data_IF_655159467410
#
_entry.id   IF_655159467410
#
_cell.length_a   1.000
_cell.length_b   1.000
_cell.length_c   1.000
_cell.angle_alpha   90.00
_cell.angle_beta   90.00
_cell.angle_gamma   90.00
#
_symmetry.space_group_name_H-M   'P 1'
#
loop_
_entity.id
_entity.type
_entity.pdbx_description
1 polymer ?
#
# COMPACT_ATOMS: atom_id res chain seq x y z
N UNK A 1 29.05 3.73 -14.55
CA UNK A 1 27.49 3.30 -13.73
C UNK A 1 27.58 1.92 -13.55
N UNK A 2 27.35 1.33 -12.95
CA UNK A 2 27.00 0.19 -13.12
C UNK A 2 25.90 -0.17 -13.32
N UNK A 3 24.90 -1.44 -14.07
CA UNK A 3 23.93 -1.16 -14.57
C UNK A 3 22.50 -1.99 -13.12
N UNK A 4 23.53 -1.93 -11.97
CA UNK A 4 22.24 -1.95 -10.91
C UNK A 4 21.94 0.14 -10.07
N UNK A 5 23.09 0.63 -10.31
CA UNK A 5 22.88 1.78 -10.19
C UNK A 5 22.26 2.89 -11.22
N UNK A 6 22.42 2.62 -12.13
CA UNK A 6 21.54 3.04 -13.56
C UNK A 6 20.08 2.55 -13.15
N UNK A 7 20.23 1.33 -12.98
CA UNK A 7 18.32 0.83 -12.70
C UNK A 7 17.70 1.89 -11.72
N UNK A 8 18.33 1.79 -10.16
CA UNK A 8 17.81 2.71 -9.96
C UNK A 8 17.14 4.08 -10.19
N UNK A 9 18.27 4.77 -11.07
CA UNK A 9 18.09 6.09 -11.03
C UNK A 9 17.01 6.43 -12.29
N UNK A 10 17.12 5.49 -13.09
CA UNK A 10 15.82 4.76 -13.92
C UNK A 10 14.04 4.88 -13.44
N UNK A 11 14.59 3.93 -12.63
CA UNK A 11 13.27 3.53 -11.92
C UNK A 11 12.30 4.95 -11.29
N UNK A 12 13.30 5.74 -10.84
CA UNK A 12 12.48 7.00 -10.25
C UNK A 12 12.27 7.93 -11.34
N UNK A 13 13.22 8.33 -12.30
CA UNK A 13 13.06 9.55 -13.17
C UNK A 13 11.59 9.59 -13.91
N UNK A 14 10.61 8.51 -14.09
CA UNK A 14 9.90 8.99 -14.78
C UNK A 14 8.53 9.07 -13.78
N UNK A 15 8.92 9.55 -12.41
CA UNK A 15 7.62 9.79 -11.36
C UNK A 15 8.18 11.32 -11.23
N UNK A 16 9.48 11.50 -11.38
CA UNK A 16 10.18 13.09 -11.15
C UNK A 16 9.99 13.95 -12.40
N UNK A 17 9.87 13.47 -13.98
CA UNK A 17 9.21 13.92 -14.85
C UNK A 17 7.70 14.16 -14.79
N UNK A 18 6.86 13.54 -14.07
CA UNK A 18 5.78 13.58 -13.76
C UNK A 18 5.11 15.02 -12.84
N UNK A 19 6.32 15.77 -12.44
CA UNK A 19 6.57 16.61 -11.56
C UNK A 19 6.86 17.94 -12.13
N UNK A 20 5.94 19.07 -11.28
CA UNK A 20 6.41 20.23 -12.17
C UNK A 20 7.81 20.97 -11.85
N UNK A 21 8.78 21.62 -12.37
CA UNK A 21 9.45 22.53 -11.29
C UNK A 21 9.09 23.17 -10.25
N UNK A 22 9.71 23.65 -9.71
CA UNK A 22 9.80 23.62 -8.10
C UNK A 22 8.61 23.06 -7.03
N UNK A 23 8.26 21.70 -7.37
CA UNK A 23 6.94 20.80 -7.03
C UNK A 23 7.88 20.94 -6.02
N UNK A 24 7.45 20.28 -4.58
CA UNK A 24 7.60 19.51 -3.45
C UNK A 24 7.24 18.17 -3.54
N UNK A 25 8.29 17.23 -3.22
CA UNK A 25 8.55 16.01 -3.31
C UNK A 25 9.52 14.71 -2.18
N UNK A 26 8.61 14.14 -1.24
CA UNK A 26 8.57 13.53 -0.34
C UNK A 26 9.52 12.10 -0.19
N UNK A 27 10.76 12.04 0.47
CA UNK A 27 11.11 10.29 0.56
C UNK A 27 10.68 9.68 1.91
N UNK A 28 10.38 8.66 2.23
CA UNK A 28 10.04 8.05 3.38
C UNK A 28 11.29 7.38 3.57
N UNK A 29 12.40 7.68 4.52
CA UNK A 29 13.92 6.92 4.47
C UNK A 29 13.86 6.18 6.61
N UNK A 30 13.78 4.82 6.08
CA UNK A 30 13.87 4.08 7.40
C UNK A 30 15.06 3.41 7.90
N UNK A 31 16.08 4.30 6.92
CA UNK A 31 17.70 4.02 7.35
C UNK A 31 17.86 2.52 6.97
N UNK A 32 17.04 1.61 6.17
CA UNK A 32 17.32 0.28 5.37
C UNK A 32 18.14 0.78 4.55
N UNK A 33 18.44 -0.65 3.03
CA UNK A 33 19.23 -0.23 2.34
C UNK A 33 18.18 0.29 1.10
N UNK A 34 17.09 -0.35 0.77
CA UNK A 34 15.98 -0.11 -0.16
C UNK A 34 15.79 1.41 0.13
N UNK A 35 15.44 1.78 1.24
CA UNK A 35 15.35 3.55 1.77
C UNK A 35 16.17 4.41 1.20
N UNK A 36 17.30 3.95 1.70
CA UNK A 36 18.50 5.07 1.33
C UNK A 36 18.87 4.77 -0.59
N UNK A 37 18.78 3.56 -0.99
CA UNK A 37 18.88 3.73 -2.28
C UNK A 37 17.71 4.29 -3.10
N UNK A 38 16.38 4.71 -2.61
CA UNK A 38 15.26 5.76 -2.84
C UNK A 38 16.02 6.99 -2.86
N UNK A 39 15.88 7.61 -1.86
CA UNK A 39 17.05 8.38 -1.66
C UNK A 39 17.92 9.19 -1.92
N UNK A 40 19.04 8.31 -2.08
CA UNK A 40 19.97 8.61 -3.27
C UNK A 40 19.94 8.68 -4.66
N UNK A 41 18.90 7.85 -5.66
CA UNK A 41 18.19 7.42 -6.58
C UNK A 41 17.59 9.15 -7.06
N UNK A 42 16.69 9.27 -6.39
CA UNK A 42 15.79 10.41 -6.19
C UNK A 42 16.75 11.39 -6.26
N UNK A 43 18.06 12.42 -5.11
CA UNK A 43 18.54 13.37 -4.96
C UNK A 43 19.56 13.46 -6.28
N UNK A 44 19.79 12.57 -7.10
CA UNK A 44 20.87 12.31 -8.08
C UNK A 44 19.81 12.98 -9.40
N UNK A 45 18.71 12.63 -10.00
CA UNK A 45 17.27 13.19 -10.62
C UNK A 45 16.97 14.18 -10.61
N UNK A 46 16.68 14.79 -8.96
CA UNK A 46 16.13 16.03 -8.67
C UNK A 46 16.29 17.32 -9.39
N UNK A 47 17.82 17.21 -9.50
CA UNK A 47 18.22 18.72 -9.72
C UNK A 47 17.81 19.22 -10.89
N UNK A 48 17.98 18.46 -12.08
CA UNK A 48 17.67 18.78 -13.32
C UNK A 48 16.39 18.79 -13.77
N UNK A 49 15.69 18.79 -13.22
CA UNK A 49 14.41 18.80 -13.17
C UNK A 49 13.80 19.99 -12.31
N UNK A 50 14.44 20.74 -11.48
CA UNK A 50 13.73 21.63 -10.27
C UNK A 50 13.23 20.93 -8.90
N UNK A 51 13.11 20.16 -8.84
CA UNK A 51 12.36 19.37 -8.02
C UNK A 51 12.72 19.71 -6.22
N UNK A 52 11.84 20.11 -5.55
CA UNK A 52 12.65 20.28 -4.21
C UNK A 52 12.09 18.75 -3.27
N UNK A 53 13.34 18.11 -2.96
CA UNK A 53 13.15 16.86 -1.98
C UNK A 53 13.48 17.21 -0.58
N UNK A 54 12.22 16.36 0.38
CA UNK A 54 12.23 16.73 1.68
C UNK A 54 12.65 14.85 2.14
N UNK A 55 13.63 14.62 3.07
CA UNK A 55 13.09 13.09 3.46
C UNK A 55 12.98 13.13 4.80
N UNK A 56 12.47 12.30 4.97
CA UNK A 56 11.61 12.19 6.29
C UNK A 56 11.43 10.80 6.74
N UNK A 57 11.98 10.92 8.20
CA UNK A 57 12.14 9.38 9.02
C UNK A 57 11.07 9.66 9.89
N UNK A 58 10.37 8.37 10.37
CA UNK A 58 9.45 8.15 11.07
C UNK A 58 9.82 7.24 12.31
N UNK A 59 9.82 7.72 13.23
CA UNK A 59 10.69 7.32 14.71
C UNK A 59 9.03 6.65 15.31
N UNK A 60 9.07 5.40 15.23
CA UNK A 60 7.61 4.20 15.85
C UNK A 60 8.24 4.61 17.12
N UNK A 61 9.18 4.72 18.12
CA UNK A 61 9.55 4.69 19.47
C UNK A 61 9.55 3.10 20.02
N UNK A 62 9.65 2.09 19.19
CA UNK A 62 9.19 0.73 19.34
C UNK A 62 10.06 0.25 20.22
N UNK A 63 11.59 0.56 20.04
CA UNK A 63 12.91 0.09 20.18
C UNK A 63 13.30 1.25 20.95
N UNK A 64 14.65 0.60 22.14
CA UNK A 64 15.33 1.69 23.07
C UNK A 64 16.22 1.71 21.66
N UNK A 65 17.53 3.37 21.33
CA UNK A 65 17.61 3.43 20.77
C UNK A 65 17.16 3.70 19.29
N UNK A 66 16.13 3.41 18.80
CA UNK A 66 15.42 4.17 17.74
C UNK A 66 15.70 5.68 17.62
N UNK A 67 15.51 6.54 18.40
CA UNK A 67 15.80 7.83 18.30
C UNK A 67 17.41 8.32 17.77
N UNK A 68 18.61 7.66 18.05
CA UNK A 68 19.68 7.50 17.80
C UNK A 68 20.09 7.27 16.60
N UNK A 69 19.09 5.90 15.93
CA UNK A 69 19.07 5.52 14.82
C UNK A 69 19.11 6.44 13.89
N UNK A 70 17.35 7.07 14.20
CA UNK A 70 16.46 8.28 13.39
C UNK A 70 17.64 9.68 13.41
N UNK A 71 18.60 9.65 14.14
CA UNK A 71 19.56 10.87 14.01
C UNK A 71 20.65 10.42 12.95
N UNK A 72 21.45 8.84 13.37
CA UNK A 72 22.27 8.53 12.43
C UNK A 72 21.78 8.92 10.57
N UNK A 73 20.50 8.19 10.60
CA UNK A 73 19.84 8.23 9.15
C UNK A 73 19.58 9.69 9.07
N UNK A 74 19.57 10.81 9.46
CA UNK A 74 19.30 12.16 8.99
C UNK A 74 21.06 12.56 8.63
N UNK A 75 21.60 12.41 9.38
CA UNK A 75 23.04 12.60 9.12
C UNK A 75 23.25 11.74 7.70
N UNK A 76 23.29 11.03 7.74
CA UNK A 76 23.39 10.28 5.88
C UNK A 76 22.90 10.77 5.25
N UNK A 77 21.74 11.30 5.43
CA UNK A 77 20.47 12.25 4.26
C UNK A 77 21.27 13.43 4.11
N UNK A 78 21.88 14.55 5.31
CA UNK A 78 22.40 15.50 4.96
C UNK A 78 23.79 15.32 3.91
N UNK A 79 24.64 14.45 4.51
CA UNK A 79 25.55 14.25 3.83
C UNK A 79 25.42 13.46 2.33
N UNK A 80 24.55 13.04 1.76
CA UNK A 80 23.52 12.62 0.66
C UNK A 80 23.71 13.95 0.28
N UNK A 81 23.01 14.93 0.35
CA UNK A 81 23.05 16.18 -0.07
C UNK A 81 21.49 16.90 -0.12
N UNK A 82 20.85 16.01 0.62
CA UNK A 82 19.10 16.98 1.17
C UNK A 82 19.30 17.68 2.53
N UNK A 83 18.86 18.60 1.73
CA UNK A 83 18.91 19.92 2.63
C UNK A 83 17.97 19.67 3.70
N UNK A 84 16.57 19.54 3.21
CA UNK A 84 15.61 19.30 4.41
C UNK A 84 15.06 18.10 5.07
N UNK A 85 15.64 17.70 5.83
CA UNK A 85 15.44 16.37 6.52
C UNK A 85 14.83 16.32 7.78
N UNK A 86 13.74 15.36 8.07
CA UNK A 86 12.80 15.94 9.52
C UNK A 86 12.46 14.08 9.99
N UNK A 87 12.60 14.47 11.42
CA UNK A 87 12.01 13.32 12.14
C UNK A 87 10.89 13.34 12.42
N UNK A 88 10.04 12.50 12.60
CA UNK A 88 8.93 12.47 13.34
C UNK A 88 8.67 11.22 14.15
N UNK A 89 8.56 11.92 15.27
CA UNK A 89 8.15 10.99 16.38
C UNK A 89 6.69 10.86 16.60
N UNK A 90 6.18 8.89 16.59
CA UNK A 90 4.63 8.90 16.90
C UNK A 90 4.35 7.81 17.32
N UNK A 91 4.06 8.00 17.86
CA UNK A 91 3.50 7.10 19.22
C UNK A 91 2.78 6.27 18.77
N UNK A 92 2.65 4.51 18.55
CA UNK A 92 1.53 3.83 18.40
C UNK A 92 1.32 2.82 19.62
N UNK A 93 0.04 3.22 19.27
CA UNK A 93 -1.08 2.31 20.19
C UNK A 93 -1.27 1.02 19.68
N UNK A 94 -1.31 0.11 20.29
CA UNK A 94 -1.65 -1.06 19.95
C UNK A 94 -3.41 -1.69 19.83
N UNK A 95 -4.17 -1.30 18.87
CA UNK A 95 -5.57 -1.92 18.74
C UNK A 95 -5.72 -2.72 17.80
N UNK A 96 -5.81 -2.69 16.72
CA UNK A 96 -5.44 -3.66 15.57
C UNK A 96 -4.53 -4.63 15.13
N UNK A 97 -3.53 -4.88 16.35
CA UNK A 97 -2.29 -5.18 16.40
C UNK A 97 -0.79 -4.76 16.11
N UNK A 98 0.43 -3.84 16.15
CA UNK A 98 1.56 -3.99 16.63
C UNK A 98 1.51 -3.57 14.96
N UNK A 99 1.97 -4.15 13.94
CA UNK A 99 2.56 -3.72 12.65
C UNK A 99 1.24 -2.68 11.42
N UNK A 100 -0.05 -3.61 12.24
CA UNK A 100 -1.13 -2.60 10.96
C UNK A 100 -1.58 -1.06 11.84
N UNK A 101 -0.81 -0.85 13.35
CA UNK A 101 -0.82 0.35 14.02
C UNK A 101 0.57 1.29 13.73
N UNK A 102 1.70 0.41 13.84
CA UNK A 102 2.88 1.26 13.29
C UNK A 102 2.84 1.89 12.01
N UNK A 103 1.90 0.78 10.88
CA UNK A 103 1.92 1.60 9.59
C UNK A 103 0.72 2.50 9.25
N UNK A 104 0.03 2.53 9.79
CA UNK A 104 -1.08 3.68 9.90
C UNK A 104 -0.94 4.93 10.46
N UNK A 105 -0.09 4.92 11.80
CA UNK A 105 0.66 5.89 12.27
C UNK A 105 2.27 6.71 11.42
N UNK A 106 2.73 5.55 11.05
CA UNK A 106 3.26 6.04 9.67
C UNK A 106 2.62 6.55 8.88
N UNK A 107 1.95 6.58 7.78
CA UNK A 107 1.04 7.16 6.45
C UNK A 107 0.22 8.00 7.46
N UNK A 108 -0.49 8.63 8.29
CA UNK A 108 -0.68 9.56 8.62
C UNK A 108 0.47 10.57 9.19
N UNK A 109 1.48 10.59 9.92
CA UNK A 109 2.91 11.67 9.84
C UNK A 109 3.77 11.95 8.60
N UNK A 110 3.48 10.66 7.68
CA UNK A 110 3.80 11.34 5.89
C UNK A 110 2.92 12.40 5.12
N UNK A 111 1.61 11.75 5.81
CA UNK A 111 0.17 12.72 5.06
C UNK A 111 0.06 14.02 5.97
N UNK A 112 0.47 14.28 7.06
CA UNK A 112 0.65 15.54 7.63
C UNK A 112 1.85 16.22 7.52
N UNK A 113 2.86 15.74 7.03
CA UNK A 113 3.75 16.60 6.45
C UNK A 113 4.10 16.96 5.11
N UNK A 114 3.51 15.75 4.42
CA UNK A 114 3.23 16.35 2.86
C UNK A 114 2.01 17.70 2.70
N UNK A 115 1.34 17.17 3.52
CA UNK A 115 0.33 18.88 3.65
C UNK A 115 1.10 19.95 4.39
N UNK A 116 1.90 20.05 5.47
CA UNK A 116 2.68 21.22 5.24
C UNK A 116 3.45 21.76 4.82
N UNK A 117 4.47 20.78 3.72
CA UNK A 117 5.53 21.57 2.99
C UNK A 117 4.42 21.26 1.54
N UNK A 118 3.53 21.31 1.37
CA UNK A 118 2.57 21.26 -0.30
C UNK A 118 3.57 20.52 -0.95
N UNK A 119 3.86 19.14 -0.67
CA UNK A 119 4.23 18.22 -1.05
C UNK A 119 3.18 17.72 -1.73
N UNK A 120 3.58 17.14 -3.45
CA UNK A 120 3.17 16.51 -4.10
C UNK A 120 2.81 14.98 -4.31
N UNK A 121 3.99 14.36 -3.79
CA UNK A 121 4.32 13.40 -4.12
C UNK A 121 5.08 12.61 -2.81
N UNK A 122 5.35 11.00 -2.55
CA UNK A 122 5.61 10.85 -0.98
C UNK A 122 5.83 9.44 -1.93
N UNK A 123 7.65 9.08 -1.86
CA UNK A 123 8.58 8.12 -2.47
C UNK A 123 8.29 6.76 -1.51
N UNK A 124 8.00 5.61 -1.66
CA UNK A 124 8.61 4.62 -0.35
C UNK A 124 9.12 3.53 -1.20
N UNK A 125 10.19 3.39 -0.50
CA UNK A 125 11.20 1.74 -0.65
C UNK A 125 10.92 0.70 -0.75
N UNK A 126 9.68 0.25 -1.47
CA UNK A 126 8.96 -0.87 -1.17
C UNK A 126 9.77 -1.69 -2.86
N UNK A 127 9.93 -3.17 -2.41
CA UNK A 127 10.97 -3.64 -3.56
C UNK A 127 10.10 -5.14 -4.16
N UNK A 128 10.35 -5.83 -5.07
CA UNK A 128 9.63 -6.52 -5.61
C UNK A 128 9.60 -8.23 -4.86
N UNK A 129 10.14 -7.95 -3.88
CA UNK A 129 10.18 -8.90 -3.03
C UNK A 129 8.61 -8.87 -1.84
N UNK A 130 8.81 -7.05 -1.48
CA UNK A 130 8.04 -7.10 -0.59
C UNK A 130 6.51 -7.09 -1.28
N UNK A 131 6.60 -6.80 -2.79
CA UNK A 131 5.28 -7.13 -3.70
C UNK A 131 4.85 -8.40 -3.48
N UNK A 132 6.08 -9.72 -3.56
CA UNK A 132 5.89 -10.66 -3.70
C UNK A 132 5.31 -11.63 -2.50
N UNK A 133 5.73 -10.72 -1.01
CA UNK A 133 5.36 -10.99 0.34
C UNK A 133 3.66 -10.49 0.44
N UNK A 134 3.51 -9.51 -0.24
CA UNK A 134 2.01 -8.90 -0.18
C UNK A 134 1.28 -9.66 -0.91
N UNK A 135 1.67 -10.55 -1.99
CA UNK A 135 0.59 -11.07 -2.48
C UNK A 135 0.65 -12.67 -2.23
N UNK A 136 1.52 -13.06 -1.35
CA UNK A 136 1.18 -14.43 -0.38
C UNK A 136 0.20 -14.39 1.07
N UNK A 137 0.65 -13.14 1.27
CA UNK A 137 -0.73 -12.98 2.75
C UNK A 137 -1.57 -12.74 2.21
N UNK A 138 -1.69 -11.86 0.98
CA UNK A 138 -3.16 -11.59 0.51
C UNK A 138 -3.32 -13.19 -0.04
N UNK A 139 -3.15 -14.37 -0.76
CA UNK A 139 -3.32 -15.36 -0.96
C UNK A 139 -4.16 -15.96 0.55
N UNK A 140 -3.24 -16.16 1.44
CA UNK A 140 -3.55 -16.81 2.96
C UNK A 140 -4.87 -16.27 3.41
N UNK A 141 -4.93 -14.73 3.56
CA UNK A 141 -6.50 -14.79 3.87
C UNK A 141 -7.55 -14.77 2.77
N UNK A 142 -7.73 -15.56 2.04
CA UNK A 142 -8.53 -15.63 1.25
C UNK A 142 -9.25 -14.74 0.28
N UNK A 143 -8.08 -13.94 -0.18
CA UNK A 143 -8.75 -12.67 -1.15
C UNK A 143 -8.73 -12.32 -2.80
N UNK A 144 -9.80 -11.51 -3.12
CA UNK A 144 -10.11 -11.30 -4.27
C UNK A 144 -8.73 -10.70 -5.25
N UNK A 145 -9.14 -10.64 -6.34
CA UNK A 145 -8.53 -9.45 -7.22
C UNK A 145 -7.76 -8.87 -6.69
N UNK A 146 -8.91 -7.62 -5.80
CA UNK A 146 -8.05 -6.38 -5.61
C UNK A 146 -6.71 -6.81 -4.32
N UNK A 147 -6.98 -7.42 -4.44
CA UNK A 147 -5.95 -7.98 -2.64
C UNK A 147 -4.83 -8.76 -3.40
N UNK A 148 -4.86 -9.58 -4.61
CA UNK A 148 -4.00 -10.23 -4.95
C UNK A 148 -2.96 -9.57 -6.08
N UNK A 149 -4.09 -8.18 -6.56
CA UNK A 149 -2.79 -7.09 -7.11
C UNK A 149 -1.88 -6.44 -6.89
N UNK A 150 -1.32 -6.82 -5.31
CA UNK A 150 -0.57 -6.12 -4.29
C UNK A 150 -0.32 -5.01 -4.50
N UNK A 151 0.65 -4.35 -4.04
CA UNK A 151 0.95 -2.96 -3.85
C UNK A 151 0.45 -2.36 -5.37
N UNK A 152 -0.31 -0.97 -5.35
CA UNK A 152 -0.07 -0.27 -6.33
C UNK A 152 1.40 0.41 -6.57
N UNK A 153 2.13 0.74 -7.57
CA UNK A 153 2.94 1.93 -8.35
C UNK A 153 2.97 3.18 -8.09
N UNK A 154 1.80 3.86 -7.99
CA UNK A 154 0.90 4.65 -7.77
C UNK A 154 -0.28 4.20 -7.35
N UNK A 155 -0.13 5.11 -5.94
CA UNK A 155 -1.30 5.07 -4.89
C UNK A 155 -2.17 6.13 -4.52
N UNK A 156 -2.66 7.45 -5.15
CA UNK A 156 -2.74 8.60 -4.94
C UNK A 156 -1.21 9.35 -5.33
N UNK A 157 -0.70 10.00 -3.80
CA UNK A 157 0.69 10.47 -3.83
C UNK A 157 1.56 10.07 -3.55
N UNK A 158 1.47 8.35 -3.21
CA UNK A 158 1.96 7.90 -2.67
C UNK A 158 3.25 6.63 -3.94
N UNK A 159 4.18 6.80 -4.53
CA UNK A 159 4.81 6.03 -5.18
C UNK A 159 5.88 5.07 -5.08
N UNK A 160 5.84 3.95 -5.45
CA UNK A 160 6.73 2.87 -5.27
C UNK A 160 7.86 2.48 -6.42
N UNK A 161 8.72 3.16 -6.80
CA UNK A 161 9.94 3.21 -7.77
C UNK A 161 10.08 1.86 -8.25
N UNK A 162 10.69 1.26 -7.33
CA UNK A 162 11.30 0.27 -6.76
C UNK A 162 10.51 -1.45 -7.04
N UNK A 163 9.26 -1.26 -7.04
CA UNK A 163 8.36 -2.48 -6.80
C UNK A 163 9.10 -3.40 -8.33
N UNK A 164 9.61 -3.13 -9.00
CA UNK A 164 10.30 -3.55 -10.51
C UNK A 164 11.94 -4.48 -10.35
N UNK A 165 11.96 -3.77 -8.79
CA UNK A 165 13.91 -4.05 -8.66
C UNK A 165 13.93 -4.91 -7.19
N UNK A 166 14.68 -5.95 -7.89
CA UNK A 166 15.43 -7.15 -6.85
C UNK A 166 15.73 -6.11 -5.53
N UNK A 167 16.19 -6.97 -4.48
CA UNK A 167 16.97 -6.89 -3.41
C UNK A 167 17.91 -6.90 -3.35
N UNK A 168 18.76 -7.86 -4.55
CA UNK A 168 20.05 -7.50 -5.25
C UNK A 168 20.50 -6.63 -5.86
N UNK A 169 19.51 -6.24 -6.67
CA UNK A 169 20.39 -4.62 -7.32
C UNK A 169 20.22 -3.58 -6.49
N UNK A 170 19.19 -3.67 -5.09
CA UNK A 170 19.43 -2.42 -4.13
C UNK A 170 20.91 -2.71 -3.74
N UNK A 171 21.16 -3.95 -2.89
CA UNK A 171 22.55 -3.72 -1.88
C UNK A 171 23.35 -3.98 -2.90
N UNK A 172 23.86 -4.14 -4.58
CA UNK A 172 24.41 -3.87 -5.46
C UNK A 172 24.48 -2.84 -5.25
N UNK A 173 23.75 -1.13 -5.57
CA UNK A 173 23.66 0.20 -5.98
C UNK A 173 24.38 0.46 -4.41
N UNK A 174 23.41 0.34 -3.40
CA UNK A 174 24.71 0.74 -2.17
C UNK A 174 25.83 0.11 -1.98
N UNK A 175 26.05 -1.19 -2.26
CA UNK A 175 27.76 -0.84 -2.42
C UNK A 175 28.62 -0.53 -3.08
N UNK A 176 27.86 0.07 -4.50
CA UNK A 176 28.38 1.08 -5.20
C UNK A 176 28.78 2.42 -4.70
N UNK A 177 27.83 2.82 -4.43
CA UNK A 177 27.78 4.05 -3.80
C UNK A 177 28.27 3.80 -2.25
N UNK A 178 28.78 3.35 -1.47
CA UNK A 178 29.20 3.51 -0.19
C UNK A 178 28.44 3.67 0.73
N UNK A 179 26.85 3.69 0.37
CA UNK A 179 25.73 3.59 1.65
C UNK A 179 26.08 2.40 2.93
N UNK A 180 25.91 3.11 4.22
CA UNK A 180 25.76 2.25 4.94
C UNK A 180 24.18 1.81 5.81
N UNK A 181 23.59 0.82 5.02
CA UNK A 181 22.03 0.34 5.54
C UNK A 181 22.40 0.15 7.14
N UNK A 182 21.54 0.32 7.68
CA UNK A 182 21.11 -0.23 9.11
C UNK A 182 20.19 -1.26 9.04
N UNK A 183 20.79 -2.01 9.73
CA UNK A 183 20.12 -3.71 9.95
C UNK A 183 19.18 -3.99 11.07
N UNK A 184 18.20 -3.50 10.98
CA UNK A 184 17.16 -3.90 12.04
C UNK A 184 17.00 -4.66 12.70
N UNK A 185 17.55 -5.14 13.79
CA UNK A 185 17.24 -6.34 14.66
C UNK A 185 15.50 -7.04 14.29
N UNK A 186 14.72 -6.00 14.09
CA UNK A 186 13.14 -6.32 14.29
C UNK A 186 12.27 -7.05 12.68
N UNK A 187 13.85 -6.48 12.21
CA UNK A 187 13.74 -7.55 10.51
C UNK A 187 13.41 -9.08 10.56
N UNK A 188 13.80 -9.46 11.61
CA UNK A 188 14.49 -11.18 11.77
C UNK A 188 13.37 -11.74 12.79
N UNK A 189 12.49 -11.12 12.89
CA UNK A 189 11.75 -11.34 14.27
C UNK A 189 10.36 -12.05 13.35
N UNK A 190 10.43 -13.69 13.93
CA UNK A 190 9.69 -14.52 13.34
C UNK A 190 8.57 -14.22 13.45
N UNK A 191 7.69 -13.34 14.65
CA UNK A 191 6.48 -13.47 15.14
C UNK A 191 5.66 -12.75 13.80
N UNK A 192 6.54 -11.95 12.99
CA UNK A 192 5.63 -11.04 12.10
C UNK A 192 5.60 -11.87 10.84
N UNK A 193 4.34 -11.79 10.41
CA UNK A 193 4.44 -12.56 8.92
C UNK A 193 4.90 -12.30 8.03
N UNK A 194 5.74 -11.22 7.75
CA UNK A 194 6.71 -10.91 6.44
C UNK A 194 7.72 -11.61 6.64
N UNK A 195 7.91 -11.74 7.96
CA UNK A 195 9.28 -12.07 7.98
C UNK A 195 9.19 -13.56 7.94
N UNK A 196 8.00 -14.28 8.24
CA UNK A 196 8.02 -15.54 8.03
C UNK A 196 8.00 -16.04 6.33
N UNK A 197 7.49 -15.11 5.58
CA UNK A 197 7.06 -15.31 4.14
C UNK A 197 8.75 -15.04 3.60
N UNK A 198 9.33 -14.11 3.80
CA UNK A 198 10.07 -13.83 3.52
C UNK A 198 11.20 -14.79 3.71
N UNK A 199 11.74 -15.41 4.85
CA UNK A 199 12.62 -15.88 5.72
C UNK A 199 12.37 -17.71 5.72
N UNK A 200 11.18 -17.83 5.10
CA UNK A 200 10.69 -19.15 5.29
C UNK A 200 10.43 -19.76 3.91
N UNK A 201 9.14 -18.99 3.63
CA UNK A 201 7.97 -19.53 2.29
C UNK A 201 8.72 -18.90 1.24
N UNK A 202 8.90 -18.20 0.88
CA UNK A 202 9.38 -17.58 -0.36
C UNK A 202 10.67 -18.24 -1.04
N UNK A 203 11.78 -18.80 0.04
CA UNK A 203 13.03 -19.71 -0.23
C UNK A 203 12.83 -20.85 -0.68
N UNK A 204 11.53 -21.54 0.13
CA UNK A 204 10.80 -22.76 -0.07
C UNK A 204 10.14 -23.29 -1.06
N UNK A 205 9.90 -21.70 -1.63
CA UNK A 205 9.70 -22.04 -2.95
C UNK A 205 9.74 -21.90 -4.56
N UNK A 206 11.33 -21.07 -3.58
CA UNK A 206 12.04 -21.20 -4.93
C UNK A 206 12.95 -22.37 -5.07
N UNK A 207 13.54 -22.94 -3.67
CA UNK A 207 14.46 -24.25 -3.59
C UNK A 207 13.19 -25.69 -4.62
N UNK A 208 11.80 -25.65 -3.87
CA UNK A 208 11.19 -26.34 -4.45
C UNK A 208 10.18 -27.02 -5.78
N UNK A 209 9.76 -25.57 -6.10
CA UNK A 209 9.34 -25.09 -7.17
C UNK A 209 9.67 -24.32 -8.78
N UNK A 210 11.04 -23.29 -8.51
CA UNK A 210 11.85 -23.47 -9.17
C UNK A 210 12.01 -21.59 -9.10
N UNK A 211 13.15 -21.20 -9.77
CA UNK A 211 13.63 -20.08 -9.35
C UNK A 211 12.81 -18.62 -9.64
N UNK A 212 12.77 -18.27 -9.08
CA UNK A 212 12.15 -16.32 -9.92
C UNK A 212 10.98 -16.00 -9.44
N UNK A 213 10.79 -16.95 -7.89
CA UNK A 213 8.73 -17.13 -7.76
C UNK A 213 8.39 -15.72 -7.73
N UNK A 214 9.14 -14.94 -6.75
CA UNK A 214 8.92 -13.47 -6.57
C UNK A 214 8.55 -12.60 -7.64
N UNK A 215 9.35 -12.53 -8.91
CA UNK A 215 9.48 -11.97 -10.28
C UNK A 215 8.14 -12.85 -10.51
N UNK A 216 7.38 -14.02 -10.69
CA UNK A 216 6.34 -14.41 -10.96
C UNK A 216 5.14 -13.97 -10.23
N UNK A 217 5.08 -14.12 -9.49
CA UNK A 217 4.06 -13.33 -7.96
C UNK A 217 3.43 -11.73 -8.83
N UNK A 218 4.99 -11.07 -8.63
CA UNK A 218 4.95 -9.89 -9.15
C UNK A 218 4.38 -9.30 -10.63
N UNK A 219 4.69 -10.44 -11.54
CA UNK A 219 4.20 -9.97 -12.50
C UNK A 219 2.37 -10.27 -12.19
N UNK A 220 2.11 -11.72 -11.53
CA UNK A 220 0.69 -11.51 -11.75
C UNK A 220 0.12 -11.08 -10.94
N UNK A 221 0.48 -10.16 -10.31
CA UNK A 221 0.35 -9.33 -9.30
C UNK A 221 -0.07 -8.15 -10.67
N UNK A 222 0.57 -7.43 -11.46
CA UNK A 222 0.47 -6.41 -12.20
C UNK A 222 -0.50 -6.85 -13.39
N UNK A 223 -0.78 -8.02 -14.05
CA UNK A 223 -2.09 -8.35 -14.48
C UNK A 223 -3.37 -8.40 -13.61
N UNK A 224 -3.41 -8.80 -12.55
CA UNK A 224 -4.34 -8.92 -11.87
C UNK A 224 -4.99 -7.15 -11.21
N UNK A 225 -3.83 -6.16 -11.47
CA UNK A 225 -4.23 -4.79 -11.23
C UNK A 225 -4.78 -4.42 -12.18
N UNK A 226 -4.45 -4.47 -13.30
CA UNK A 226 -5.05 -3.80 -14.88
C UNK A 226 -6.30 -4.53 -15.03
N UNK A 227 -6.83 -5.73 -14.76
CA UNK A 227 -8.34 -6.30 -14.30
C UNK A 227 -8.97 -5.98 -13.40
N UNK A 228 -8.33 -5.47 -11.71
CA UNK A 228 -8.88 -5.05 -10.48
C UNK A 228 -9.08 -3.66 -10.73
N UNK A 229 -8.53 -2.87 -11.34
CA UNK A 229 -8.44 -0.93 -12.14
C UNK A 229 -9.70 -1.21 -13.08
N UNK A 230 -10.04 -2.02 -13.90
CA UNK A 230 -10.73 -1.81 -15.19
C UNK A 230 -12.14 -2.41 -14.40
N UNK A 231 -12.18 -3.33 -13.56
CA UNK A 231 -13.37 -3.87 -12.85
C UNK A 231 -13.73 -2.35 -12.15
N UNK A 232 -13.02 -2.10 -11.17
CA UNK A 232 -13.49 -0.81 -10.28
C UNK A 232 -13.78 0.47 -10.96
N UNK A 233 -13.41 0.87 -12.01
CA UNK A 233 -13.90 1.87 -13.17
C UNK A 233 -15.00 1.66 -13.99
N UNK A 234 -15.20 0.19 -14.06
CA UNK A 234 -16.85 0.17 -14.78
C UNK A 234 -17.78 -0.10 -13.33
N UNK A 235 -17.36 -0.21 -12.21
CA UNK A 235 -17.84 -0.40 -10.72
C UNK A 235 -18.58 1.28 -10.74
N UNK A 236 -17.70 1.96 -10.90
CA UNK A 236 -17.61 3.70 -10.34
C UNK A 236 -18.32 3.80 -11.65
N UNK A 237 -18.86 3.96 -12.64
CA UNK A 237 -19.47 4.27 -13.74
C UNK A 237 -20.86 3.78 -13.26
N UNK A 238 -21.64 2.72 -12.29
CA UNK A 238 -22.52 2.65 -11.50
C UNK A 238 -22.79 3.43 -10.41
N UNK A 239 -21.81 3.78 -9.54
CA UNK A 239 -22.07 4.17 -8.15
C UNK A 239 -22.17 5.29 -8.61
N UNK A 240 -21.56 6.48 -9.76
CA UNK A 240 -22.00 7.79 -9.95
C UNK A 240 -23.51 8.04 -10.19
N UNK A 241 -24.02 7.11 -10.57
CA UNK A 241 -25.41 7.03 -11.27
C UNK A 241 -26.37 6.33 -10.23
N UNK A 242 -26.22 6.31 -9.18
CA UNK A 242 -27.00 5.55 -7.84
C UNK A 242 -27.21 6.10 -6.49
N UNK A 243 -27.90 6.34 -5.84
CA UNK A 243 -27.67 6.73 -4.28
C UNK A 243 -27.28 5.44 -3.61
N UNK A 244 -26.36 5.60 -3.19
CA UNK A 244 -25.62 4.49 -2.25
C UNK A 244 -26.51 4.17 -0.76
N UNK A 245 -27.72 4.47 -0.54
CA UNK A 245 -28.41 4.43 0.66
C UNK A 245 -29.58 3.78 0.42
N UNK A 246 -30.06 3.68 -1.26
CA UNK A 246 -31.09 3.31 -1.42
C UNK A 246 -30.95 2.35 -2.96
N UNK A 247 -30.42 1.90 -2.98
CA UNK A 247 -30.22 0.66 -4.21
C UNK A 247 -31.15 -0.39 -4.62
N UNK A 248 -31.80 -0.27 -5.88
CA UNK A 248 -32.60 -1.48 -6.82
C UNK A 248 -31.99 -2.81 -6.72
N UNK A 249 -32.54 -3.66 -6.32
CA UNK A 249 -31.91 -4.80 -6.32
C UNK A 249 -32.72 -5.58 -7.46
N UNK A 250 -33.26 -5.01 -8.68
CA UNK A 250 -33.44 -5.72 -9.86
C UNK A 250 -32.32 -5.26 -10.58
N UNK A 251 -32.15 -3.66 -11.03
CA UNK A 251 -31.10 -3.05 -11.02
C UNK A 251 -29.20 -4.00 -10.91
N UNK A 252 -29.02 -3.98 -9.80
CA UNK A 252 -28.41 -4.68 -9.64
C UNK A 252 -28.11 -5.93 -9.81
N UNK A 253 -28.74 -6.58 -9.60
CA UNK A 253 -29.18 -8.32 -9.56
C UNK A 253 -28.53 -8.58 -11.54
N UNK A 254 -28.86 -7.47 -12.44
CA UNK A 254 -28.60 -7.82 -13.93
C UNK A 254 -26.89 -7.00 -14.21
N UNK A 255 -26.63 -6.97 -12.85
CA UNK A 255 -24.98 -6.54 -12.73
C UNK A 255 -24.03 -7.61 -12.73
N UNK A 256 -23.02 -7.90 -13.44
CA UNK A 256 -22.42 -8.91 -13.15
C UNK A 256 -21.60 -8.98 -11.67
N UNK A 257 -21.41 -10.15 -11.28
CA UNK A 257 -21.17 -9.94 -9.76
C UNK A 257 -19.77 -9.21 -9.32
N UNK A 258 -19.01 -9.57 -10.35
CA UNK A 258 -17.89 -8.33 -9.99
C UNK A 258 -17.71 -7.08 -10.06
N UNK A 259 -19.19 -6.35 -10.91
CA UNK A 259 -19.47 -4.87 -10.32
C UNK A 259 -20.33 -4.70 -9.42
N UNK A 260 -21.71 -5.55 -9.07
CA UNK A 260 -22.29 -5.67 -8.38
C UNK A 260 -21.68 -5.77 -7.12
N UNK A 261 -20.64 -6.46 -6.53
CA UNK A 261 -19.92 -6.72 -5.14
C UNK A 261 -19.16 -5.76 -5.04
N UNK A 262 -18.73 -4.88 -5.72
CA UNK A 262 -18.54 -3.57 -6.16
C UNK A 262 -19.05 -2.07 -5.05
N UNK A 263 -20.06 -2.48 -6.34
CA UNK A 263 -21.56 -1.43 -5.91
C UNK A 263 -21.56 -0.85 -4.19
N UNK A 264 -21.88 -2.67 -3.64
CA UNK A 264 -22.14 -3.03 -2.78
C UNK A 264 -21.59 -2.50 -1.77
N UNK A 265 -20.06 -2.76 -1.54
CA UNK A 265 -19.07 -2.65 -0.60
C UNK A 265 -18.94 -1.01 -0.74
N UNK A 266 -19.28 0.02 -1.97
CA UNK A 266 -19.20 1.45 -1.76
C UNK A 266 -20.25 1.59 -1.35
N UNK A 267 -21.33 1.05 -1.18
CA UNK A 267 -22.27 1.68 -0.45
C UNK A 267 -22.49 1.11 1.56
N UNK A 268 -21.84 -0.01 1.80
CA UNK A 268 -21.47 -0.25 2.88
C UNK A 268 -20.58 0.56 3.30
N UNK A 269 -19.80 0.92 3.29
CA UNK A 269 -18.52 2.15 3.20
C UNK A 269 -18.86 3.10 3.24
N UNK A 270 -19.86 4.10 2.13
CA UNK A 270 -20.82 5.12 2.38
C UNK A 270 -21.77 4.93 3.72
N UNK A 271 -22.11 4.02 4.15
CA UNK A 271 -23.23 3.91 5.26
C UNK A 271 -22.74 3.97 6.59
N UNK A 272 -20.86 4.07 6.58
CA UNK A 272 -20.33 3.84 8.01
C UNK A 272 -18.81 3.17 8.52
N UNK A 273 -19.33 2.16 7.77
CA UNK A 273 -18.33 0.66 7.78
C UNK A 273 -16.94 1.03 7.73
N UNK A 274 -16.29 0.35 8.50
CA UNK A 274 -15.08 0.88 8.55
C UNK A 274 -13.96 0.29 7.13
N UNK A 275 -13.51 0.60 6.40
CA UNK A 275 -12.47 0.49 5.65
C UNK A 275 -11.97 -0.42 5.72
N UNK A 276 -12.32 -1.88 5.20
CA UNK A 276 -11.32 -3.14 5.10
C UNK A 276 -11.96 -3.87 6.20
N UNK A 277 -12.41 -3.83 6.40
CA UNK A 277 -13.47 -4.61 7.72
C UNK A 277 -14.27 -5.51 7.07
N UNK A 278 -14.63 -5.76 5.60
CA UNK A 278 -16.16 -6.78 4.87
C UNK A 278 -15.27 -8.12 4.68
N UNK A 279 -15.17 -9.39 5.55
CA UNK A 279 -15.22 -10.35 4.93
C UNK A 279 -16.21 -10.51 3.72
N UNK A 280 -15.72 -12.25 3.29
CA UNK A 280 -16.55 -12.79 2.08
C UNK A 280 -18.08 -12.77 2.69
N UNK A 281 -17.79 -13.53 3.61
CA UNK A 281 -19.33 -13.28 4.55
C UNK A 281 -20.21 -12.43 4.56
N UNK A 282 -19.60 -11.40 5.08
CA UNK A 282 -20.58 -10.19 5.26
C UNK A 282 -21.45 -9.73 3.63
N UNK A 283 -20.19 -9.90 2.71
CA UNK A 283 -20.76 -9.46 1.47
C UNK A 283 -21.91 -10.89 0.53
N UNK A 284 -21.80 -11.84 0.91
CA UNK A 284 -22.38 -13.13 0.63
C UNK A 284 -23.77 -12.84 1.26
N UNK A 285 -24.22 -12.27 2.48
CA UNK A 285 -25.21 -12.20 3.37
C UNK A 285 -25.93 -11.24 2.25
N UNK A 286 -25.54 -10.10 1.78
CA UNK A 286 -26.03 -8.81 0.98
C UNK A 286 -26.32 -8.95 0.03
N UNK A 287 -25.35 -9.86 -0.74
CA UNK A 287 -25.40 -10.29 -2.31
C UNK A 287 -27.05 -11.22 -2.10
N UNK A 288 -26.71 -12.15 -1.08
CA UNK A 288 -28.52 -12.66 -0.77
C UNK A 288 -29.58 -12.57 -1.23
N UNK A 289 -29.81 -11.19 -0.33
CA UNK A 289 -30.82 -9.93 -0.32
C UNK A 289 -30.90 -9.88 -1.59
N UNK A 290 -29.80 -9.35 -2.88
CA UNK A 290 -30.11 -9.12 -3.79
C UNK A 290 -30.76 -10.44 -4.84
N UNK A 291 -30.22 -11.26 -4.44
CA UNK A 291 -30.40 -12.00 -6.00
C UNK A 291 -30.96 -13.25 -5.32
N UNK A 292 -31.25 -13.72 -4.52
CA UNK A 292 -31.96 -15.20 -3.72
C UNK A 292 -32.74 -14.42 -2.33
N UNK A 293 -33.97 -13.67 -2.36
CA UNK A 293 -34.49 -12.94 -1.61
C UNK A 293 -35.97 -14.33 -1.60
N UNK A 294 -35.56 -14.81 -0.04
CA UNK A 294 -36.93 -15.39 0.09
C UNK A 294 -37.76 -14.90 1.41
N UNK A 295 -37.32 -13.67 1.90
CA UNK A 295 -38.16 -13.15 3.47
C UNK A 295 -36.73 -13.30 4.45
N UNK A 296 -35.51 -12.87 4.17
CA UNK A 296 -34.17 -13.31 4.78
C UNK A 296 -34.34 -11.90 5.77
N UNK A 297 -34.31 -11.72 7.13
CA UNK A 297 -34.14 -10.23 7.66
C UNK A 297 -32.86 -9.53 7.73
N UNK A 298 -32.25 -8.36 8.33
CA UNK A 298 -31.48 -7.46 8.08
C UNK A 298 -29.85 -8.28 8.33
N UNK A 299 -29.11 -7.72 7.08
CA UNK A 299 -27.59 -8.38 7.11
C UNK A 299 -27.16 -6.96 8.46
N UNK A 300 -26.50 -7.60 9.38
CA UNK A 300 -25.77 -7.12 10.48
C UNK A 300 -24.34 -6.72 9.71
N UNK A 301 -23.51 -5.64 9.72
CA UNK A 301 -22.28 -5.32 9.34
C UNK A 301 -21.70 -4.79 10.00
N UNK A 302 -19.91 -4.48 9.89
CA UNK A 302 -19.20 -4.01 10.93
C UNK A 302 -19.55 -2.09 11.21
N UNK A 303 -19.05 -1.60 12.45
CA UNK A 303 -19.59 -0.60 12.37
C UNK A 303 -20.92 -0.06 12.80
N UNK A 304 -21.67 -1.01 12.80
CA UNK A 304 -23.41 -0.86 13.01
C UNK A 304 -23.77 -1.12 12.26
N UNK A 305 -23.39 -1.19 10.97
CA UNK A 305 -24.16 -0.52 9.66
C UNK A 305 -25.26 -2.43 9.32
N UNK A 306 -26.55 -1.92 9.21
CA UNK A 306 -27.96 -2.84 8.73
C UNK A 306 -28.19 -2.43 7.56
N UNK A 307 -28.22 -3.85 6.92
CA UNK A 307 -28.59 -3.49 4.91
C UNK A 307 -29.86 -4.73 5.04
N UNK A 308 -30.75 -4.17 5.13
CA UNK A 308 -32.22 -4.68 4.42
C UNK A 308 -32.73 -4.75 2.88
N UNK A 309 -33.57 -5.93 2.43
CA UNK A 309 -34.48 -5.47 1.71
C UNK A 309 -35.88 -4.87 1.76
N UNK A 310 -36.37 -4.02 1.56
CA UNK A 310 -37.19 -3.59 1.71
C UNK A 310 -37.98 -2.90 0.43
N UNK A 311 -39.73 -3.56 0.09
CA UNK A 311 -40.19 -3.16 -0.95
C UNK A 311 -39.11 -3.21 -2.02
N UNK A 312 -38.40 -4.59 -2.51
CA UNK A 312 -37.28 -4.34 -3.18
C UNK A 312 -35.86 -3.75 -3.70
N UNK A 313 -36.09 -2.84 -2.93
CA UNK A 313 -34.64 -1.96 -2.73
C UNK A 313 -33.68 -2.08 -1.24
N UNK A 314 -32.94 -2.18 -1.45
CA UNK A 314 -31.57 -2.50 -0.42
C UNK A 314 -31.62 -0.93 0.43
N UNK A 315 -31.92 -1.06 1.64
CA UNK A 315 -31.90 0.20 2.54
C UNK A 315 -30.75 -0.30 3.33
N UNK A 316 -29.80 0.86 3.32
CA UNK A 316 -28.70 0.78 4.12
C UNK A 316 -28.53 1.78 5.24
N UNK A 317 -28.87 1.38 6.84
CA UNK A 317 -28.49 2.39 7.88
C UNK A 317 -27.60 2.22 8.77
N UNK A 318 -26.43 3.49 8.93
CA UNK A 318 -25.91 3.45 10.17
C UNK A 318 -26.44 3.28 11.41
N UNK A 319 -26.85 2.42 12.43
CA UNK A 319 -27.35 2.49 13.97
C UNK A 319 -26.01 3.41 14.21
N UNK A 320 -26.31 4.02 15.08
CA UNK A 320 -25.28 4.53 16.30
C UNK A 320 -25.04 3.95 17.27
#
# INVERSE_FOLDING_TARGET
>A
MSSALLELRNAVRPFLENLSAGDCAIVAVSGGADSLALAYALIKEAPDLAINLIAVTVDHQLQSGSADQAAKVQVELKAMGYQEVIIEKVSVKEESGLEADARAARYAALDAIAKAYGATQIFLGHTRDDQAETVLLGLARGSGTRSLSGMAVLNGKYARPFLQLTREQIVAACNEVGLKPWNDPHNENAKFSRVRVRNSVLPVMESEIGPGIAAALARSAAILRDDADALDEMAQAVISRVDLKDLDCAALAELPRAIRSRVLRAAIYSAGAPGGSLSADHLSAVESLVTSWHGQGEASLPGGVKVARISGRLSLLARP
#
